data_IF_088396074400
#
_entry.id   IF_088396074400
#
_cell.length_a   1.000
_cell.length_b   1.000
_cell.length_c   1.000
_cell.angle_alpha   90.00
_cell.angle_beta   90.00
_cell.angle_gamma   90.00
#
_symmetry.space_group_name_H-M   'P 1'
#
loop_
_entity.id
_entity.type
_entity.pdbx_description
1 polymer ?
#
# COMPACT_ATOMS: atom_id res chain seq x y z
N UNK A 1 10.81 -41.57 8.47
CA UNK A 1 9.86 -41.54 7.48
C UNK A 1 8.59 -41.65 8.57
N UNK A 2 7.70 -41.06 8.88
CA UNK A 2 6.63 -40.71 8.96
C UNK A 2 5.46 -41.44 8.17
N UNK A 3 4.81 -42.35 9.06
CA UNK A 3 3.83 -43.16 8.47
C UNK A 3 2.99 -41.90 7.63
N UNK A 4 2.94 -42.10 6.19
CA UNK A 4 1.65 -40.64 5.69
C UNK A 4 0.52 -41.23 5.96
N UNK A 5 -0.44 -40.58 6.91
CA UNK A 5 -1.48 -40.90 6.96
C UNK A 5 -2.02 -39.94 6.41
N UNK A 6 -2.95 -40.69 5.54
CA UNK A 6 -4.11 -40.21 4.16
C UNK A 6 -5.45 -40.47 5.09
N UNK A 7 -6.24 -38.94 5.40
CA UNK A 7 -7.45 -39.03 5.57
C UNK A 7 -8.27 -38.42 4.80
N UNK A 8 -9.72 -39.18 4.43
CA UNK A 8 -10.36 -39.27 3.58
C UNK A 8 -11.42 -39.12 3.61
N UNK A 9 -12.66 -38.70 3.15
CA UNK A 9 -14.39 -38.34 3.30
C UNK A 9 -14.60 -40.06 2.95
N UNK A 10 -15.67 -40.32 4.38
CA UNK A 10 -16.63 -41.71 4.02
C UNK A 10 -17.68 -41.26 3.83
N UNK A 11 -18.33 -41.78 2.68
CA UNK A 11 -20.03 -41.85 2.57
C UNK A 11 -20.38 -42.77 3.32
N UNK A 12 -21.56 -42.78 4.23
CA UNK A 12 -21.92 -43.91 4.82
C UNK A 12 -23.48 -43.73 5.05
N UNK A 13 -24.52 -44.39 3.62
CA UNK A 13 -25.77 -44.52 3.52
C UNK A 13 -26.33 -45.29 4.54
N UNK A 14 -27.15 -44.56 5.77
CA UNK A 14 -28.61 -45.47 6.40
C UNK A 14 -29.55 -44.89 6.17
N UNK A 15 -30.94 -46.14 5.47
CA UNK A 15 -31.83 -45.58 5.01
C UNK A 15 -31.84 -44.54 3.77
N UNK A 16 -32.63 -43.76 4.11
CA UNK A 16 -32.74 -42.15 2.61
C UNK A 16 -31.54 -41.16 3.22
N UNK A 17 -30.84 -41.68 4.27
CA UNK A 17 -29.86 -40.35 4.72
C UNK A 17 -28.11 -41.16 4.41
N UNK A 18 -27.46 -40.25 4.10
CA UNK A 18 -26.01 -40.00 3.80
C UNK A 18 -25.46 -39.21 4.93
N UNK A 19 -24.20 -39.98 5.13
CA UNK A 19 -23.75 -39.59 6.61
C UNK A 19 -22.41 -39.37 6.59
N UNK A 20 -21.58 -38.21 6.58
CA UNK A 20 -19.95 -37.89 5.80
C UNK A 20 -19.44 -38.42 7.11
N UNK A 21 -18.28 -38.51 6.88
CA UNK A 21 -17.29 -39.46 8.21
C UNK A 21 -15.92 -39.04 7.94
N UNK A 22 -15.06 -38.58 8.42
CA UNK A 22 -13.68 -38.37 8.29
C UNK A 22 -13.33 -39.59 8.74
N UNK A 23 -12.19 -40.36 7.91
CA UNK A 23 -11.81 -41.49 8.35
C UNK A 23 -9.96 -41.32 7.64
N UNK A 24 -9.48 -42.42 8.89
CA UNK A 24 -8.03 -42.32 7.92
C UNK A 24 -7.26 -43.77 8.01
N UNK A 25 -6.91 -44.08 6.79
CA UNK A 25 -5.91 -45.18 6.42
C UNK A 25 -5.04 -45.77 6.80
N UNK A 26 -4.43 -46.68 7.35
CA UNK A 26 -2.98 -47.00 7.97
C UNK A 26 -2.99 -48.52 7.98
N UNK A 27 -1.70 -49.02 7.80
CA UNK A 27 -1.24 -50.15 7.73
C UNK A 27 -1.08 -50.81 9.13
N UNK A 28 -1.44 -52.08 9.07
CA UNK A 28 -1.06 -53.28 9.88
C UNK A 28 -1.06 -54.55 9.71
N UNK A 29 0.38 -54.79 10.26
CA UNK A 29 1.05 -56.31 9.41
C UNK A 29 0.79 -56.47 7.93
N UNK A 30 1.18 -55.15 7.37
CA UNK A 30 0.74 -55.25 5.56
C UNK A 30 -0.82 -55.31 5.15
N UNK A 31 -1.72 -55.18 6.16
CA UNK A 31 -3.10 -55.01 5.69
C UNK A 31 -3.76 -53.44 6.44
N UNK A 32 -4.52 -53.15 5.44
CA UNK A 32 -5.08 -51.67 5.49
C UNK A 32 -5.76 -51.50 6.28
N UNK A 33 -6.26 -51.05 7.37
CA UNK A 33 -7.13 -50.64 7.93
C UNK A 33 -7.47 -49.56 8.04
N UNK A 34 -8.57 -49.15 8.31
CA UNK A 34 -9.04 -47.64 8.43
C UNK A 34 -9.80 -47.04 9.88
N UNK A 35 -9.37 -46.26 10.30
CA UNK A 35 -9.82 -45.92 11.98
C UNK A 35 -10.95 -44.65 11.72
N UNK A 36 -12.13 -44.64 12.29
CA UNK A 36 -13.15 -43.32 12.38
C UNK A 36 -12.31 -41.84 13.06
N UNK A 37 -12.08 -41.05 12.44
CA UNK A 37 -11.18 -39.90 12.75
C UNK A 37 -12.43 -38.83 13.93
N UNK A 38 -13.46 -38.41 12.88
CA UNK A 38 -14.77 -37.75 13.20
C UNK A 38 -15.91 -37.66 12.52
N UNK A 39 -16.97 -37.51 12.64
CA UNK A 39 -18.74 -37.15 11.99
C UNK A 39 -18.45 -35.59 10.72
N UNK A 40 -18.76 -35.46 10.05
CA UNK A 40 -19.02 -34.28 9.46
C UNK A 40 -20.38 -34.05 8.70
N UNK A 41 -21.28 -34.55 8.99
CA UNK A 41 -22.92 -33.98 9.07
C UNK A 41 -23.20 -34.89 8.00
N UNK A 42 -24.29 -34.79 7.70
CA UNK A 42 -25.70 -35.08 6.96
C UNK A 42 -25.33 -34.64 5.46
N UNK A 43 -24.96 -35.81 4.52
CA UNK A 43 -25.22 -34.50 3.28
C UNK A 43 -26.03 -34.32 2.55
N UNK A 44 -25.66 -32.56 2.44
CA UNK A 44 -26.98 -32.17 2.13
C UNK A 44 -27.67 -31.10 3.22
N UNK A 45 -27.59 -31.70 4.14
CA UNK A 45 -28.27 -30.80 5.84
C UNK A 45 -27.14 -29.83 6.28
N UNK A 46 -26.20 -29.15 5.14
CA UNK A 46 -25.28 -28.25 6.24
C UNK A 46 -26.04 -26.90 5.77
N UNK A 47 -27.04 -26.39 6.93
CA UNK A 47 -27.06 -25.14 7.15
C UNK A 47 -25.78 -24.51 7.71
N UNK A 48 -25.29 -23.34 7.30
CA UNK A 48 -23.98 -22.77 8.20
C UNK A 48 -22.65 -23.99 7.87
N UNK A 49 -21.62 -24.27 6.44
CA UNK A 49 -20.25 -24.46 6.16
C UNK A 49 -20.22 -22.53 6.60
N UNK A 50 -19.59 -22.26 7.80
CA UNK A 50 -19.29 -20.60 7.69
C UNK A 50 -17.95 -20.98 6.48
N UNK A 51 -18.47 -19.60 5.39
CA UNK A 51 -17.37 -18.82 4.53
C UNK A 51 -16.78 -18.65 5.23
N UNK A 52 -15.38 -19.24 5.57
CA UNK A 52 -14.61 -18.46 6.23
C UNK A 52 -14.22 -17.22 5.79
N UNK A 53 -15.44 -16.07 5.54
CA UNK A 53 -15.00 -15.17 5.58
C UNK A 53 -13.56 -14.41 6.27
N UNK A 54 -12.89 -14.89 4.89
CA UNK A 54 -11.63 -14.00 5.45
C UNK A 54 -11.79 -12.82 5.99
N UNK A 55 -11.26 -12.75 7.18
CA UNK A 55 -11.58 -11.27 8.05
C UNK A 55 -11.45 -10.43 7.25
N UNK A 56 -12.28 -9.55 7.46
CA UNK A 56 -12.65 -8.49 6.43
C UNK A 56 -11.89 -7.46 6.39
N UNK A 57 -11.00 -7.71 5.06
CA UNK A 57 -9.27 -7.13 4.82
C UNK A 57 -10.42 -5.96 5.05
N UNK A 58 -9.41 -4.98 6.05
CA UNK A 58 -10.08 -3.38 5.64
C UNK A 58 -9.14 -2.83 5.10
N UNK A 59 -8.93 -2.27 3.86
CA UNK A 59 -8.44 -2.19 3.04
C UNK A 59 -9.05 -0.13 3.41
N UNK A 60 -7.67 0.43 3.39
CA UNK A 60 -7.44 1.92 3.34
C UNK A 60 -8.10 2.61 1.92
N UNK A 61 -8.32 3.74 2.02
CA UNK A 61 -8.69 4.15 0.97
C UNK A 61 -8.10 3.97 -0.73
N UNK A 62 -8.75 4.07 -1.09
CA UNK A 62 -8.02 4.02 -3.15
C UNK A 62 -7.31 4.93 -3.21
N UNK A 63 -6.36 5.22 -3.36
CA UNK A 63 -5.70 6.16 -3.66
C UNK A 63 -4.87 5.59 -5.41
N UNK A 64 -4.30 7.04 -6.15
CA UNK A 64 -3.72 6.67 -7.14
C UNK A 64 -2.03 6.51 -7.05
N UNK A 65 -1.99 4.77 -7.38
CA UNK A 65 -0.62 4.90 -7.24
C UNK A 65 -0.17 4.32 -8.74
N UNK A 66 -0.48 3.55 -9.53
CA UNK A 66 0.28 3.52 -10.99
C UNK A 66 1.23 4.49 -11.45
N UNK A 67 0.92 5.35 -12.16
CA UNK A 67 1.64 6.43 -12.36
C UNK A 67 2.82 7.58 -11.85
N UNK A 68 1.87 7.61 -10.40
CA UNK A 68 2.58 8.56 -9.20
C UNK A 68 3.69 7.56 -8.89
N UNK A 69 3.49 6.61 -8.64
CA UNK A 69 4.93 5.71 -7.93
C UNK A 69 5.78 5.58 -8.88
N UNK A 70 5.60 5.35 -10.08
CA UNK A 70 6.74 5.61 -11.52
C UNK A 70 6.98 6.47 -11.44
N UNK A 71 6.14 7.51 -11.24
CA UNK A 71 7.07 9.01 -11.97
C UNK A 71 7.92 9.57 -10.33
N UNK A 72 7.42 8.97 -9.27
CA UNK A 72 8.22 9.38 -8.03
C UNK A 72 9.57 8.29 -7.67
N UNK A 73 9.34 7.15 -8.07
CA UNK A 73 10.82 6.46 -8.76
C UNK A 73 11.73 6.99 -9.36
N UNK A 74 11.21 7.60 -10.28
CA UNK A 74 12.09 8.01 -11.71
C UNK A 74 12.84 9.65 -10.76
N UNK A 75 12.19 10.16 -10.27
CA UNK A 75 12.73 11.45 -9.40
C UNK A 75 13.65 11.08 -8.32
N UNK A 76 13.39 9.95 -7.45
CA UNK A 76 14.57 9.42 -7.07
C UNK A 76 15.69 8.91 -7.23
N UNK A 77 15.75 8.08 -8.17
CA UNK A 77 16.47 7.68 -9.12
C UNK A 77 17.51 8.89 -9.68
N UNK A 78 16.98 10.11 -10.81
CA UNK A 78 17.50 11.09 -10.75
C UNK A 78 17.78 11.92 -9.55
N UNK A 79 17.89 11.71 -8.70
CA UNK A 79 17.60 12.43 -7.04
C UNK A 79 17.04 13.91 -6.92
N UNK A 80 15.58 13.96 -7.99
CA UNK A 80 15.24 15.33 -7.66
C UNK A 80 15.33 16.28 -6.39
N UNK A 81 14.68 15.44 -5.37
CA UNK A 81 14.89 15.95 -4.16
C UNK A 81 16.04 16.53 -3.27
N UNK A 82 17.23 15.27 -3.64
CA UNK A 82 18.67 15.72 -2.96
C UNK A 82 19.67 17.10 -3.72
N UNK A 83 18.70 17.18 -5.32
CA UNK A 83 19.38 17.82 -6.04
C UNK A 83 18.50 19.23 -5.50
N UNK A 84 17.23 19.60 -5.59
CA UNK A 84 16.90 20.81 -4.67
C UNK A 84 17.11 21.11 -3.34
N UNK A 85 17.33 20.14 -2.25
CA UNK A 85 17.07 20.01 -0.70
C UNK A 85 19.07 21.08 -1.04
N UNK A 86 19.87 20.89 -2.14
CA UNK A 86 21.11 21.42 -1.83
C UNK A 86 21.08 22.37 -2.54
N UNK A 87 20.31 23.52 -3.20
CA UNK A 87 20.30 24.50 -3.43
C UNK A 87 19.64 25.26 -2.30
N UNK A 88 18.74 25.13 -1.62
CA UNK A 88 18.16 25.42 -0.46
C UNK A 88 18.81 25.71 1.02
N UNK A 89 20.04 24.75 1.08
CA UNK A 89 20.48 25.10 2.42
C UNK A 89 19.29 23.51 3.31
N UNK A 90 20.77 23.86 3.90
CA UNK A 90 19.94 22.68 5.30
C UNK A 90 18.98 23.51 6.42
N UNK A 91 17.69 22.85 5.94
CA UNK A 91 16.75 23.70 6.50
C UNK A 91 15.79 22.11 6.53
N UNK A 92 15.85 21.02 6.53
CA UNK A 92 15.60 19.99 7.04
C UNK A 92 14.61 19.59 8.01
N UNK A 93 13.79 20.25 8.95
CA UNK A 93 12.77 19.79 10.23
C UNK A 93 12.03 18.51 9.82
N UNK A 94 12.79 17.47 10.66
CA UNK A 94 12.33 16.16 10.52
C UNK A 94 10.42 15.98 10.20
N UNK A 95 9.89 17.02 10.62
CA UNK A 95 8.34 17.37 10.65
C UNK A 95 7.75 17.80 9.65
N UNK A 96 7.74 18.64 8.82
CA UNK A 96 7.82 19.31 7.78
C UNK A 96 8.66 18.32 6.62
N UNK A 97 7.84 18.45 4.94
CA UNK A 97 8.51 17.88 3.93
C UNK A 97 9.51 19.07 3.47
N UNK A 98 10.58 18.46 2.65
CA UNK A 98 11.90 19.45 2.14
C UNK A 98 11.18 19.91 1.20
N UNK A 99 12.16 21.20 0.26
CA UNK A 99 11.72 22.10 -0.44
C UNK A 99 11.66 20.90 -1.74
N UNK A 100 12.65 19.91 -1.58
CA UNK A 100 12.99 19.06 -2.68
C UNK A 100 11.66 18.04 -2.88
N UNK A 101 11.25 17.74 -1.58
CA UNK A 101 9.71 16.75 -1.53
C UNK A 101 8.71 17.55 -2.01
N UNK A 102 8.66 19.04 -1.82
CA UNK A 102 7.17 19.51 -2.20
C UNK A 102 7.60 19.57 -3.98
N UNK A 103 8.71 20.57 -3.97
CA UNK A 103 8.96 20.16 -5.92
C UNK A 103 8.78 19.39 -6.84
N UNK A 104 9.52 18.20 -6.26
CA UNK A 104 9.21 16.91 -7.16
C UNK A 104 7.75 16.31 -6.75
N UNK A 105 6.76 16.56 -5.44
CA UNK A 105 5.55 16.01 -5.77
C UNK A 105 4.77 17.17 -6.95
N UNK A 106 5.42 18.58 -6.71
CA UNK A 106 4.81 19.58 -7.76
C UNK A 106 5.14 19.22 -9.37
N UNK A 107 6.21 18.55 -9.86
CA UNK A 107 6.55 18.60 -10.98
C UNK A 107 5.65 17.09 -11.03
N UNK A 108 5.49 16.00 -10.55
CA UNK A 108 4.71 15.10 -11.09
C UNK A 108 3.46 15.23 -11.08
N UNK A 109 2.72 16.41 -10.32
CA UNK A 109 1.62 16.85 -10.63
C UNK A 109 1.65 17.58 -12.01
N UNK A 110 2.28 18.52 -12.14
CA UNK A 110 2.65 19.13 -13.86
C UNK A 110 2.55 18.09 -14.90
N UNK A 111 2.78 17.05 -14.45
CA UNK A 111 3.32 15.98 -15.65
C UNK A 111 1.74 14.81 -15.57
N UNK A 112 0.57 14.81 -14.52
CA UNK A 112 0.04 14.11 -14.84
C UNK A 112 -1.90 14.84 -14.70
N UNK A 113 -1.44 15.66 -14.10
CA UNK A 113 -2.66 16.59 -13.98
C UNK A 113 -2.43 17.79 -13.55
N UNK A 114 -2.14 18.95 -14.38
CA UNK A 114 -1.71 20.31 -14.48
C UNK A 114 -2.73 21.37 -13.93
N UNK A 115 -2.95 21.20 -12.42
CA UNK A 115 -3.30 21.50 -11.25
C UNK A 115 -2.98 22.70 -10.79
N UNK A 116 -3.36 23.95 -10.61
CA UNK A 116 -2.87 25.24 -10.00
C UNK A 116 -2.25 24.69 -8.45
N UNK A 117 -1.28 25.72 -7.99
CA UNK A 117 -1.07 25.44 -6.97
C UNK A 117 -2.05 25.54 -5.43
N UNK A 118 -3.22 26.14 -5.76
CA UNK A 118 -4.10 25.74 -4.70
C UNK A 118 -5.12 24.72 -4.51
N UNK A 119 -4.75 23.56 -5.67
CA UNK A 119 -5.08 22.62 -5.90
C UNK A 119 -4.57 21.30 -5.50
N UNK A 120 -3.07 21.73 -5.07
CA UNK A 120 -1.97 20.81 -4.53
C UNK A 120 -2.21 19.62 -3.83
N UNK A 121 -2.39 20.18 -3.05
CA UNK A 121 -3.02 19.65 -1.56
C UNK A 121 -4.21 18.45 -1.66
N UNK A 122 -5.69 18.64 -2.31
CA UNK A 122 -6.37 17.99 -2.32
C UNK A 122 -6.26 17.08 -3.73
N UNK A 123 -5.19 17.25 -4.59
CA UNK A 123 -4.79 16.46 -5.38
C UNK A 123 -3.70 15.29 -4.80
N UNK A 124 -2.74 15.81 -3.93
CA UNK A 124 -2.03 14.77 -3.03
C UNK A 124 -2.38 13.75 -2.73
N UNK A 125 -3.99 13.98 -1.24
CA UNK A 125 -4.74 13.13 -0.83
C UNK A 125 -5.12 12.07 -1.67
N UNK A 126 -5.47 12.26 -3.19
CA UNK A 126 -5.80 10.62 -3.75
C UNK A 126 -5.10 9.97 -4.66
N UNK A 127 -3.60 10.78 -4.08
CA UNK A 127 -2.60 9.47 -4.47
C UNK A 127 -1.62 8.72 -3.19
N UNK A 128 -0.69 8.12 -3.62
CA UNK A 128 0.35 7.15 -2.91
C UNK A 128 1.44 8.23 -2.41
N UNK A 129 1.16 9.86 -2.54
CA UNK A 129 2.50 10.33 -2.37
C UNK A 129 2.81 10.70 -1.05
N UNK A 130 1.59 10.91 0.02
CA UNK A 130 1.84 10.87 1.08
C UNK A 130 2.24 9.90 2.01
N UNK A 131 2.37 8.51 1.32
CA UNK A 131 3.06 7.10 1.83
C UNK A 131 4.41 6.79 1.06
N UNK A 132 4.83 7.65 0.53
CA UNK A 132 5.59 7.46 -0.65
C UNK A 132 6.98 8.56 -0.12
N UNK A 133 6.40 9.89 0.72
CA UNK A 133 7.15 10.70 0.76
C UNK A 133 7.13 10.68 2.83
N UNK A 134 6.52 9.68 3.15
CA UNK A 134 6.08 9.45 4.69
C UNK A 134 6.02 10.71 5.73
N UNK A 135 4.71 11.40 4.86
CA UNK A 135 4.25 12.67 5.40
C UNK A 135 2.89 12.59 5.38
N UNK A 136 2.21 12.67 6.31
CA UNK A 136 0.30 13.01 6.47
C UNK A 136 -0.13 14.10 5.24
N UNK A 137 -1.45 14.15 4.90
CA UNK A 137 -1.92 14.46 3.61
C UNK A 137 -2.07 16.55 3.90
N UNK A 138 -2.05 16.15 5.16
CA UNK A 138 -1.99 17.30 6.10
C UNK A 138 -0.90 18.26 5.61
N UNK A 139 0.38 17.82 5.35
CA UNK A 139 1.36 18.18 5.63
C UNK A 139 1.57 19.39 4.05
N UNK A 140 0.64 18.29 3.10
CA UNK A 140 0.86 19.49 1.94
C UNK A 140 -0.06 20.68 1.76
N UNK A 141 0.25 21.36 1.88
CA UNK A 141 -0.76 22.95 1.82
C UNK A 141 0.32 23.97 0.86
N UNK A 142 -0.52 24.33 0.17
CA UNK A 142 -0.22 25.79 -0.91
C UNK A 142 1.12 26.91 -0.11
N UNK A 143 0.64 27.20 0.84
CA UNK A 143 1.99 28.11 1.42
C UNK A 143 3.13 27.23 1.22
N UNK A 144 3.00 26.09 1.88
CA UNK A 144 4.26 25.04 1.71
C UNK A 144 4.83 25.05 0.37
N UNK A 145 4.09 25.01 -0.69
CA UNK A 145 4.27 25.10 -1.92
C UNK A 145 5.23 25.87 -2.86
N UNK A 146 4.29 27.07 -2.37
CA UNK A 146 5.19 28.69 -2.71
C UNK A 146 6.06 28.37 -1.94
N UNK A 147 6.67 28.65 -0.38
CA UNK A 147 7.30 28.94 -0.19
C UNK A 147 8.92 27.84 -0.53
N UNK A 148 8.89 26.58 -1.01
CA UNK A 148 9.61 25.56 -1.77
C UNK A 148 9.77 25.99 -3.15
N UNK A 149 9.40 27.21 -3.46
CA UNK A 149 9.60 28.16 -5.02
C UNK A 149 10.74 29.18 -4.45
N UNK A 150 10.52 29.88 -3.61
CA UNK A 150 10.96 30.76 -3.06
C UNK A 150 12.47 30.84 -2.50
N UNK A 151 12.52 29.32 -1.65
CA UNK A 151 14.30 28.63 -1.67
C UNK A 151 14.65 28.49 -2.30
N UNK A 152 14.13 28.13 -3.64
CA UNK A 152 15.35 28.06 -5.20
C UNK A 152 15.19 29.42 -5.63
N UNK A 153 14.65 30.33 -5.56
CA UNK A 153 14.51 31.53 -6.46
C UNK A 153 13.59 32.54 -5.82
N UNK A 154 14.08 33.63 -5.16
CA UNK A 154 12.82 34.95 -5.21
C UNK A 154 13.15 36.17 -5.47
N UNK A 155 12.38 37.19 -5.36
CA UNK A 155 12.61 38.87 -5.60
C UNK A 155 13.12 39.12 -3.93
N UNK A 156 14.31 39.38 -3.84
CA UNK A 156 14.74 40.31 -2.37
C UNK A 156 14.03 42.36 -3.08
N UNK A 157 13.06 42.65 -2.62
CA UNK A 157 12.62 43.90 -2.58
C UNK A 157 13.55 44.89 -2.03
N UNK A 158 14.71 45.27 -0.97
CA UNK A 158 15.18 45.88 -0.59
C UNK A 158 16.56 45.85 -1.32
N UNK A 159 16.88 45.23 -2.55
CA UNK A 159 17.77 45.28 -3.43
C UNK A 159 17.67 45.82 -4.76
N UNK A 160 15.98 45.41 -4.82
CA UNK A 160 15.00 44.95 -6.36
C UNK A 160 15.97 44.00 -7.27
N UNK A 161 16.08 42.81 -6.69
CA UNK A 161 16.99 41.75 -7.26
C UNK A 161 16.67 40.61 -7.34
N UNK A 162 16.82 39.76 -8.37
CA UNK A 162 16.32 38.68 -8.02
C UNK A 162 17.41 37.28 -7.66
N UNK A 163 17.13 37.07 -5.98
CA UNK A 163 18.29 36.00 -5.92
C UNK A 163 17.66 34.62 -6.56
N UNK A 164 18.87 33.88 -6.99
CA UNK A 164 19.12 33.02 -7.68
C UNK A 164 19.75 31.80 -7.30
N UNK A 165 19.34 30.91 -6.35
CA UNK A 165 20.23 29.92 -5.56
C UNK A 165 20.76 28.52 -6.46
N UNK A 166 20.13 28.73 -7.77
CA UNK A 166 21.13 27.45 -8.82
C UNK A 166 22.24 27.74 -9.00
N UNK A 167 23.00 29.02 -8.81
CA UNK A 167 23.87 29.40 -9.56
C UNK A 167 25.37 29.38 -8.68
N UNK A 168 25.04 28.77 -7.37
CA UNK A 168 25.73 28.85 -6.26
C UNK A 168 26.64 27.69 -6.07
#
# INVERSE_FOLDING_TARGET
>A
MAPGYMSYVYRRKNGDRVYLEERESYRVKGKVRNRFVRYLGVEGATPGVPRRELDRVLHGDSRRAGAVRLLWALAEDLRFRATIDRIGGRRSSSEIPSAGTYLTAWAINRVLDPESATQLGPWIATTDLPLLTGFPDEAFVKDQFLNALDIVCHDEPAIAQVIDHTRK
#
